data_IF_644373922999
#
_entry.id   IF_644373922999
#
_cell.length_a   1.000
_cell.length_b   1.000
_cell.length_c   1.000
_cell.angle_alpha   90.00
_cell.angle_beta   90.00
_cell.angle_gamma   90.00
#
_symmetry.space_group_name_H-M   'P 1'
#
loop_
_entity.id
_entity.type
_entity.pdbx_description
1 polymer ?
#
# COMPACT_ATOMS: atom_id res chain seq x y z
N UNK A 1 -13.66 -5.42 3.26
CA UNK A 1 -12.09 -4.94 3.47
C UNK A 1 -11.61 -5.81 2.91
N UNK A 2 -10.11 -5.19 2.61
CA UNK A 2 -8.90 -6.20 2.31
C UNK A 2 -7.65 -5.20 2.69
N UNK A 3 -6.58 -5.81 3.18
CA UNK A 3 -5.37 -5.90 4.18
C UNK A 3 -4.28 -5.95 2.88
N UNK A 4 -3.11 -4.95 2.77
CA UNK A 4 -1.98 -5.36 1.88
C UNK A 4 -2.23 -5.37 0.77
N UNK A 5 -3.79 -5.22 -0.01
CA UNK A 5 -4.07 -5.58 -1.11
C UNK A 5 -3.03 -4.82 -2.41
N UNK A 6 -2.48 -5.70 -3.33
CA UNK A 6 -1.95 -5.03 -4.62
C UNK A 6 -3.54 -4.66 -5.26
N UNK A 7 -2.63 -4.12 -6.63
CA UNK A 7 -3.63 -3.83 -7.64
C UNK A 7 -4.20 -4.81 -8.85
N UNK A 8 -5.30 -4.76 -8.42
CA UNK A 8 -6.39 -6.07 -8.56
C UNK A 8 -6.72 -6.00 -10.18
N UNK A 9 -6.82 -4.72 -11.30
CA UNK A 9 -7.92 -4.88 -12.56
C UNK A 9 -6.74 -3.68 -13.18
N UNK A 10 -7.51 -3.58 -14.39
CA UNK A 10 -7.32 -2.27 -15.30
C UNK A 10 -8.17 -1.19 -14.76
N UNK A 11 -8.49 -0.08 -15.55
CA UNK A 11 -8.77 1.08 -15.60
C UNK A 11 -10.70 0.87 -15.80
N UNK A 12 -10.72 -0.48 -16.86
CA UNK A 12 -11.92 -0.99 -17.21
C UNK A 12 -13.01 -1.05 -15.61
N UNK A 13 -11.75 -2.50 -15.11
CA UNK A 13 -12.37 -3.21 -13.99
C UNK A 13 -12.39 -2.18 -12.98
N UNK A 14 -11.60 -1.23 -12.62
CA UNK A 14 -11.96 -0.41 -11.51
C UNK A 14 -13.19 0.44 -11.72
N UNK A 15 -14.02 0.79 -12.87
CA UNK A 15 -14.53 1.55 -13.18
C UNK A 15 -15.88 0.66 -13.21
N UNK A 16 -15.93 -0.39 -14.00
CA UNK A 16 -17.31 -1.09 -13.15
C UNK A 16 -17.44 -1.94 -11.70
N UNK A 17 -16.56 -1.80 -11.10
CA UNK A 17 -16.55 -1.96 -9.76
C UNK A 17 -17.12 -0.74 -8.72
N UNK A 18 -16.53 0.32 -9.34
CA UNK A 18 -17.29 1.30 -8.58
C UNK A 18 -18.23 1.46 -9.27
N UNK A 19 -19.08 1.16 -10.17
CA UNK A 19 -20.11 0.96 -10.60
C UNK A 19 -21.43 0.70 -10.08
N UNK A 20 -20.33 -0.93 -9.59
CA UNK A 20 -21.21 -2.01 -8.77
C UNK A 20 -22.29 -1.78 -7.82
N UNK A 21 -21.54 -0.68 -6.73
CA UNK A 21 -22.42 -0.31 -5.46
C UNK A 21 -21.59 -1.66 -4.36
N UNK A 22 -20.54 -2.04 -4.74
CA UNK A 22 -20.03 -3.11 -3.71
C UNK A 22 -19.00 -1.72 -2.81
N UNK A 23 -19.37 -1.52 -1.95
CA UNK A 23 -18.50 -0.76 -0.85
C UNK A 23 -17.04 -1.42 -0.44
N UNK A 24 -15.76 -1.47 -0.78
CA UNK A 24 -14.41 -1.54 -0.33
C UNK A 24 -13.78 -0.85 0.15
N UNK A 25 -13.32 -1.16 1.76
CA UNK A 25 -12.06 -0.32 2.03
C UNK A 25 -10.77 -1.03 2.19
N UNK A 26 -9.68 -0.50 1.62
CA UNK A 26 -8.52 -1.35 1.55
C UNK A 26 -7.51 -0.83 2.81
N UNK A 27 -7.17 -1.34 3.65
CA UNK A 27 -6.00 -0.95 4.80
C UNK A 27 -4.70 -1.01 3.90
N UNK A 28 -4.14 -0.08 3.90
CA UNK A 28 -2.70 -0.25 3.14
C UNK A 28 -1.52 0.60 3.98
N UNK A 29 -0.37 -0.18 4.26
CA UNK A 29 0.65 0.30 4.82
C UNK A 29 1.42 0.99 4.27
N UNK A 30 1.99 2.16 4.39
CA UNK A 30 2.56 3.37 3.55
C UNK A 30 3.81 2.73 3.13
N UNK A 31 4.61 1.49 3.67
CA UNK A 31 5.58 1.10 3.65
C UNK A 31 5.73 -0.39 2.88
N UNK A 32 4.56 -0.37 2.65
CA UNK A 32 4.54 -2.05 2.06
C UNK A 32 4.00 -1.94 0.46
N UNK A 33 5.49 -2.73 -0.03
CA UNK A 33 5.60 -2.40 -1.58
C UNK A 33 4.65 -3.60 -2.18
N UNK A 34 4.11 -4.76 -1.53
CA UNK A 34 3.28 -5.13 -2.41
C UNK A 34 1.56 -4.07 -2.57
N UNK A 35 1.52 -3.34 -1.93
CA UNK A 35 0.33 -2.70 -2.40
C UNK A 35 0.70 -1.63 -3.42
N UNK A 36 1.89 -1.38 -3.93
CA UNK A 36 1.83 -1.10 -5.24
C UNK A 36 2.58 -1.36 -6.47
N UNK A 37 1.90 -3.48 -6.44
CA UNK A 37 2.02 -4.08 -7.62
C UNK A 37 0.92 -4.24 -8.13
N UNK A 38 1.20 -4.51 -9.18
CA UNK A 38 1.41 -4.36 -10.59
C UNK A 38 1.58 -2.58 -10.54
N UNK A 39 2.98 -1.91 -11.49
CA UNK A 39 2.94 -1.21 -11.38
C UNK A 39 1.25 -0.51 -12.18
N UNK A 40 1.15 0.80 -12.21
CA UNK A 40 0.10 1.47 -12.37
C UNK A 40 0.43 2.23 -13.92
N UNK A 41 2.20 1.99 -14.22
CA UNK A 41 2.69 2.92 -15.15
C UNK A 41 3.05 1.96 -16.29
N UNK A 42 2.90 1.68 -17.30
CA UNK A 42 4.05 0.65 -18.74
C UNK A 42 2.14 0.11 -19.36
N UNK A 43 2.20 -1.03 -20.16
CA UNK A 43 1.77 -1.57 -21.41
C UNK A 43 -0.08 -2.12 -20.11
N UNK A 44 0.29 -2.26 -19.19
CA UNK A 44 -0.61 -2.98 -18.38
C UNK A 44 -1.16 -2.05 -17.25
N UNK A 45 -1.82 -0.46 -17.35
CA UNK A 45 -2.60 0.16 -16.10
C UNK A 45 -3.07 -0.50 -15.33
N UNK A 46 -2.66 -1.40 -14.38
CA UNK A 46 -3.50 -1.57 -12.81
C UNK A 46 -3.84 -0.76 -12.11
N UNK A 47 -4.95 -0.76 -11.36
CA UNK A 47 -5.73 0.02 -10.35
C UNK A 47 -5.80 -0.35 -9.35
N UNK A 48 -6.64 0.37 -8.17
CA UNK A 48 -6.89 -0.22 -7.01
C UNK A 48 -8.40 -0.05 -7.13
N UNK A 49 -8.99 -0.89 -6.28
CA UNK A 49 -10.56 -0.78 -5.94
C UNK A 49 -10.89 -0.03 -4.48
N UNK A 50 -11.47 0.56 -4.42
CA UNK A 50 -12.38 0.79 -2.97
C UNK A 50 -11.37 1.89 -2.60
N UNK A 51 -12.22 2.62 -0.99
CA UNK A 51 -11.60 3.21 -0.55
C UNK A 51 -10.13 3.11 0.15
N UNK A 52 -8.89 3.81 0.06
CA UNK A 52 -8.20 3.50 0.97
C UNK A 52 -8.09 4.24 2.39
N UNK A 53 -7.29 3.13 3.79
CA UNK A 53 -7.16 3.78 4.75
C UNK A 53 -5.50 3.63 4.79
N UNK A 54 -5.06 4.65 5.01
CA UNK A 54 -3.37 3.98 5.43
C UNK A 54 -2.71 3.88 7.06
N UNK A 55 -2.00 3.11 6.90
CA UNK A 55 -1.11 2.89 8.20
C UNK A 55 0.07 4.21 8.23
N UNK A 56 0.29 5.27 8.51
CA UNK A 56 1.33 5.80 8.54
C UNK A 56 2.75 5.42 8.92
N UNK A 57 3.67 5.98 9.23
CA UNK A 57 4.99 5.33 9.51
C UNK A 57 5.13 5.44 10.74
N UNK A 58 4.24 5.89 11.44
CA UNK A 58 4.05 5.60 13.09
C UNK A 58 3.37 4.80 13.70
N UNK A 59 2.57 4.00 12.63
CA UNK A 59 1.60 3.30 12.60
C UNK A 59 0.04 3.36 12.65
N UNK A 60 -0.41 4.70 12.72
CA UNK A 60 -1.48 5.79 12.83
C UNK A 60 -2.47 5.17 11.57
N UNK A 61 -3.95 4.85 11.81
CA UNK A 61 -4.68 4.78 10.79
C UNK A 61 -5.25 6.13 10.12
N UNK A 62 -4.77 6.81 9.03
CA UNK A 62 -5.12 7.95 8.52
C UNK A 62 -5.56 8.03 7.19
N UNK A 63 -7.70 8.40 7.19
CA UNK A 63 -8.20 8.14 5.61
C UNK A 63 -7.41 9.11 4.64
N UNK A 64 -6.85 10.09 4.63
CA UNK A 64 -6.45 10.93 4.07
C UNK A 64 -5.05 11.44 4.35
N UNK A 65 -3.99 10.66 3.71
CA UNK A 65 -2.98 11.67 4.23
C UNK A 65 -2.34 12.42 3.00
N UNK A 66 -1.42 13.33 3.26
CA UNK A 66 -1.57 14.82 2.52
C UNK A 66 -0.36 13.63 1.46
N UNK A 67 -0.42 14.45 0.05
CA UNK A 67 0.70 14.33 -0.70
C UNK A 67 2.02 14.12 -0.23
N UNK A 68 2.48 14.74 0.28
CA UNK A 68 3.68 15.23 1.06
C UNK A 68 3.99 14.44 1.95
N UNK A 69 3.28 13.64 2.71
CA UNK A 69 3.45 12.57 3.70
C UNK A 69 3.67 11.25 3.22
N UNK A 70 3.13 11.03 2.01
CA UNK A 70 3.12 9.75 1.25
C UNK A 70 4.40 9.64 0.02
N UNK A 71 4.71 10.95 -0.20
CA UNK A 71 6.50 10.67 -0.79
C UNK A 71 7.17 10.62 0.13
N UNK A 72 7.02 11.52 1.43
CA UNK A 72 8.15 11.46 2.09
C UNK A 72 8.59 9.96 3.04
N UNK A 73 7.25 9.10 2.83
CA UNK A 73 7.33 7.95 3.64
C UNK A 73 7.63 6.87 1.96
N UNK A 74 7.70 7.47 1.11
CA UNK A 74 8.03 6.63 -0.39
C UNK A 74 9.49 6.56 -0.09
N UNK A 75 9.91 7.76 -0.27
CA UNK A 75 11.85 7.99 -0.07
C UNK A 75 12.54 7.28 0.71
N UNK A 76 11.77 7.63 2.71
CA UNK A 76 12.58 6.59 3.68
C UNK A 76 12.50 5.52 2.92
N UNK A 77 11.08 4.87 2.68
CA UNK A 77 11.31 3.52 2.55
C UNK A 77 12.54 2.76 1.12
N UNK A 78 12.56 3.85 -0.05
CA UNK A 78 13.93 3.73 -0.54
C UNK A 78 14.99 3.74 -0.54
N UNK A 79 14.99 4.28 0.54
CA UNK A 79 16.64 4.71 1.50
C UNK A 79 16.49 3.33 2.52
N UNK A 80 15.22 2.82 2.78
CA UNK A 80 15.64 1.75 3.74
C UNK A 80 15.78 0.42 2.63
N UNK A 81 15.49 0.15 1.38
CA UNK A 81 15.45 -0.62 0.52
C UNK A 81 17.25 -0.69 0.39
N UNK A 82 17.80 0.43 -0.22
CA UNK A 82 18.97 0.62 -0.13
C UNK A 82 20.02 -0.35 0.48
N UNK A 83 19.90 0.44 2.19
CA UNK A 83 20.39 0.17 3.44
C UNK A 83 20.37 -1.72 3.15
N UNK A 84 18.78 -1.95 3.36
CA UNK A 84 18.57 -3.34 3.34
C UNK A 84 19.74 -4.65 2.12
N UNK A 85 19.94 -4.19 1.03
CA UNK A 85 20.70 -4.55 -0.18
C UNK A 85 22.25 -5.00 0.01
N UNK A 86 22.58 -3.94 1.45
CA UNK A 86 23.90 -3.68 1.33
C UNK A 86 24.30 -4.52 2.67
N UNK A 87 23.42 -5.43 3.20
CA UNK A 87 23.52 -5.66 4.51
C UNK A 87 22.94 -7.23 4.61
N UNK A 88 22.45 -7.44 2.62
CA UNK A 88 22.29 -9.07 2.53
C UNK A 88 21.00 -9.74 3.79
N UNK A 89 20.39 -8.62 3.96
CA UNK A 89 19.02 -8.97 4.47
C UNK A 89 17.46 -8.99 4.08
N UNK A 90 16.59 -9.70 4.16
CA UNK A 90 15.30 -9.49 3.58
C UNK A 90 14.81 -7.91 3.54
N UNK A 91 14.48 -7.31 2.30
CA UNK A 91 13.98 -6.41 1.85
C UNK A 91 12.80 -6.00 2.66
N UNK A 92 12.97 -4.95 3.72
CA UNK A 92 12.41 -4.28 4.90
C UNK A 92 10.81 -4.20 4.63
N UNK A 93 10.74 -3.90 2.91
CA UNK A 93 9.46 -3.85 2.29
C UNK A 93 8.53 -4.99 2.32
N UNK A 94 9.10 -6.19 2.21
CA UNK A 94 8.72 -7.85 2.48
C UNK A 94 8.32 -7.82 3.94
N UNK A 95 9.08 -7.50 4.67
CA UNK A 95 8.61 -7.25 6.26
C UNK A 95 7.31 -6.41 6.63
N UNK A 96 7.30 -5.64 5.42
CA UNK A 96 6.17 -4.21 6.48
C UNK A 96 4.78 -4.58 5.44
N UNK A 97 4.94 -6.13 4.74
CA UNK A 97 3.66 -6.34 4.25
C UNK A 97 3.42 -8.43 4.78
N UNK A 98 4.03 -7.95 6.21
CA UNK A 98 3.76 -9.12 7.17
C UNK A 98 2.59 -8.89 8.18
N UNK A 99 1.74 -9.60 7.99
CA UNK A 99 0.19 -8.93 8.77
C UNK A 99 -0.02 -8.85 10.35
N UNK A 100 1.39 -8.88 10.75
CA UNK A 100 1.73 -8.34 12.13
C UNK A 100 1.94 -7.18 12.44
N UNK A 101 2.34 -6.11 11.37
CA UNK A 101 2.30 -5.05 11.17
C UNK A 101 1.16 -3.80 10.69
N UNK A 102 0.29 -5.04 10.28
CA UNK A 102 -0.79 -4.30 9.52
C UNK A 102 -1.47 -4.63 11.29
N UNK A 103 -1.79 -5.71 11.88
CA UNK A 103 -2.44 -5.88 13.42
C UNK A 103 -2.37 -4.82 14.22
N UNK A 104 -1.03 -4.76 14.41
CA UNK A 104 -0.63 -3.19 15.50
C UNK A 104 -1.26 -2.07 15.42
N UNK A 105 -1.62 -1.35 13.56
CA UNK A 105 -2.37 -0.35 13.77
C UNK A 105 -3.63 -0.33 14.19
N UNK A 106 -3.82 -1.79 14.60
CA UNK A 106 -5.91 -2.02 15.63
C UNK A 106 -5.63 -2.47 16.64
N UNK A 107 -4.33 -2.88 17.65
CA UNK A 107 -4.36 -3.23 18.61
C UNK A 107 -3.19 -1.93 19.42
N UNK A 108 -3.70 -1.44 20.24
CA UNK A 108 -3.61 -0.37 21.14
C UNK A 108 -2.55 -0.83 22.11
#
# INVERSE_FOLDING_TARGET
MTIGSPRVGDSEFATDFASSGVRATRIVDSLDVVTRVPPSKFLFPYRHVGEPVYIDGDGVLVSHPSADKVDANLDLARLAHYQSVLKSQLPRELTDHAPINYLRAFWP
#
